data_IF_335221309666
#
_entry.id   IF_335221309666
#
_cell.length_a   1.000
_cell.length_b   1.000
_cell.length_c   1.000
_cell.angle_alpha   90.00
_cell.angle_beta   90.00
_cell.angle_gamma   90.00
#
_symmetry.space_group_name_H-M   'P 1'
#
loop_
_entity.id
_entity.type
_entity.pdbx_description
1 polymer ?
#
# COMPACT_ATOMS: atom_id res chain seq x y z
N UNK A 1 7.12 -15.21 13.83
CA UNK A 1 5.56 -15.08 14.08
C UNK A 1 5.33 -13.56 14.32
N UNK A 2 6.11 -12.68 14.36
CA UNK A 2 5.90 -10.96 14.61
C UNK A 2 5.74 -10.60 13.23
N UNK A 3 6.31 -10.78 12.28
CA UNK A 3 6.27 -10.56 11.09
C UNK A 3 4.68 -10.76 10.59
N UNK A 4 3.81 -11.87 10.61
CA UNK A 4 3.06 -12.52 10.14
C UNK A 4 1.45 -11.70 10.98
N UNK A 5 1.74 -11.14 12.14
CA UNK A 5 0.69 -10.53 13.30
C UNK A 5 0.88 -9.10 12.68
N UNK A 6 2.09 -8.38 12.04
CA UNK A 6 2.13 -7.05 11.71
C UNK A 6 1.29 -7.43 10.73
N UNK A 7 1.29 -8.16 9.90
CA UNK A 7 0.63 -7.70 8.18
C UNK A 7 -0.44 -8.01 9.13
N UNK A 8 -1.09 -8.99 9.33
CA UNK A 8 -2.25 -8.72 9.78
C UNK A 8 -3.27 -7.65 10.39
N UNK A 9 -2.14 -6.73 11.11
CA UNK A 9 -2.57 -5.83 11.75
C UNK A 9 -2.84 -4.65 10.61
N UNK A 10 -1.99 -4.42 9.87
CA UNK A 10 -1.57 -3.43 8.33
C UNK A 10 -2.84 -3.37 7.57
N UNK A 11 -3.02 -5.23 7.64
CA UNK A 11 -4.13 -5.25 6.73
C UNK A 11 -6.00 -5.00 7.30
N UNK A 12 -5.64 -4.73 8.51
CA UNK A 12 -7.20 -4.50 9.09
C UNK A 12 -7.08 -3.25 9.27
N UNK A 13 -6.29 -2.64 9.26
CA UNK A 13 -6.17 -1.11 9.15
C UNK A 13 -6.42 -0.31 8.01
N UNK A 14 -5.74 -1.29 7.11
CA UNK A 14 -6.13 -0.59 5.53
C UNK A 14 -7.85 -1.15 5.05
N UNK A 15 -8.38 -2.30 5.52
CA UNK A 15 -9.84 -2.45 5.54
C UNK A 15 -10.56 -1.36 5.65
N UNK A 16 -10.28 -0.98 7.05
CA UNK A 16 -10.85 0.34 8.04
C UNK A 16 -10.37 1.48 7.11
N UNK A 17 -9.43 2.03 7.09
CA UNK A 17 -9.34 2.89 6.00
C UNK A 17 -9.73 3.13 4.58
N UNK A 18 -10.46 2.04 4.22
CA UNK A 18 -10.98 2.04 2.81
C UNK A 18 -12.46 1.77 3.02
N UNK A 19 -12.78 0.89 3.95
CA UNK A 19 -14.40 1.50 4.33
C UNK A 19 -14.63 3.36 4.96
N UNK A 20 -13.63 3.46 5.54
CA UNK A 20 -13.85 4.90 6.22
C UNK A 20 -13.33 6.09 5.03
N UNK A 21 -12.64 5.85 4.23
CA UNK A 21 -12.48 6.55 2.99
C UNK A 21 -13.51 7.12 1.98
N UNK A 22 -13.97 8.05 1.74
CA UNK A 22 -14.88 8.32 0.85
C UNK A 22 -14.40 8.94 -0.75
N UNK A 23 -13.51 9.64 -0.11
CA UNK A 23 -13.12 10.48 -1.31
C UNK A 23 -11.19 9.92 -1.87
N UNK A 24 -11.20 10.04 -3.20
CA UNK A 24 -10.21 9.40 -3.75
C UNK A 24 -8.72 10.39 -3.46
N UNK A 25 -8.75 11.68 -3.00
CA UNK A 25 -7.49 12.54 -2.48
C UNK A 25 -7.62 11.87 -1.09
N UNK A 26 -8.50 11.96 -0.66
CA UNK A 26 -8.06 10.81 1.21
C UNK A 26 -7.40 9.85 0.98
N UNK A 27 -7.73 8.91 0.14
CA UNK A 27 -7.46 7.75 -0.30
C UNK A 27 -5.91 7.54 -0.31
N UNK A 28 -5.33 8.76 -1.11
CA UNK A 28 -3.97 9.14 -1.20
C UNK A 28 -3.06 8.88 0.10
N UNK A 29 -3.68 10.10 0.07
CA UNK A 29 -2.88 10.79 1.60
C UNK A 29 -2.96 9.39 2.83
N UNK A 30 -3.83 8.56 2.74
CA UNK A 30 -3.92 7.14 3.39
C UNK A 30 -3.02 6.42 2.92
N UNK A 31 -3.14 6.36 1.32
CA UNK A 31 -2.07 5.57 1.20
C UNK A 31 -0.63 5.85 1.39
N UNK A 32 0.07 6.92 1.21
CA UNK A 32 0.94 7.62 1.43
C UNK A 32 1.28 7.67 2.53
N UNK A 33 0.65 7.30 3.89
CA UNK A 33 1.27 7.85 5.29
C UNK A 33 1.43 6.11 5.41
N UNK A 34 0.62 4.91 4.97
CA UNK A 34 0.91 4.18 5.42
C UNK A 34 2.34 3.52 4.44
N UNK A 35 2.24 3.64 3.68
CA UNK A 35 3.81 3.42 3.07
C UNK A 35 4.64 3.99 3.80
N UNK A 36 4.87 4.95 3.69
CA UNK A 36 5.68 5.43 5.50
C UNK A 36 5.53 4.78 6.12
N UNK A 37 4.36 4.31 6.73
CA UNK A 37 4.63 3.33 8.24
C UNK A 37 5.25 2.05 7.61
N UNK A 38 5.00 1.17 6.72
CA UNK A 38 5.32 -0.27 6.69
C UNK A 38 6.82 0.15 6.40
N UNK A 39 7.57 1.16 5.57
CA UNK A 39 9.43 1.56 5.44
C UNK A 39 9.65 1.67 7.20
N UNK A 40 8.91 2.24 7.48
CA UNK A 40 9.46 2.73 9.41
C UNK A 40 9.29 1.06 10.18
N UNK A 41 8.15 0.50 9.62
CA UNK A 41 8.32 -0.76 10.89
C UNK A 41 9.00 -1.95 10.06
N UNK A 42 9.38 -2.03 8.63
CA UNK A 42 9.80 -3.17 8.27
C UNK A 42 11.14 -3.16 7.44
N UNK A 43 11.43 -1.90 7.56
CA UNK A 43 12.58 -1.97 6.85
C UNK A 43 13.86 -2.70 7.82
N UNK A 44 14.91 -3.77 7.35
CA UNK A 44 15.48 -4.35 7.34
C UNK A 44 16.31 -3.94 8.12
N UNK A 45 17.85 -3.45 9.00
CA UNK A 45 19.11 -3.51 9.38
C UNK A 45 19.73 -3.71 7.90
N UNK A 46 19.69 -3.69 6.97
CA UNK A 46 20.19 -3.95 5.64
C UNK A 46 21.02 -2.33 4.71
N UNK A 47 21.22 -1.80 5.63
CA UNK A 47 21.75 -0.51 4.99
C UNK A 47 21.25 0.30 3.92
N UNK A 48 19.53 0.28 3.85
CA UNK A 48 18.52 0.80 2.93
C UNK A 48 18.07 0.25 1.45
N UNK A 49 19.34 -0.87 1.30
CA UNK A 49 18.81 -1.51 -0.08
C UNK A 49 17.25 -1.81 0.19
N UNK A 50 16.83 -2.69 0.84
CA UNK A 50 15.44 -2.59 0.91
C UNK A 50 14.67 -1.61 0.60
N UNK A 51 14.72 -0.23 1.56
CA UNK A 51 14.18 0.87 1.75
C UNK A 51 14.37 1.45 0.38
N UNK A 52 15.36 1.26 -0.32
CA UNK A 52 15.26 2.13 -1.65
C UNK A 52 14.62 1.12 -2.92
N UNK A 53 14.29 -0.56 -2.82
CA UNK A 53 13.50 -1.09 -3.72
C UNK A 53 12.37 -0.89 -3.29
N UNK A 54 11.92 -0.86 -2.46
CA UNK A 54 10.63 -0.85 -1.84
C UNK A 54 9.92 0.69 -2.00
N UNK A 55 10.53 1.76 -2.23
CA UNK A 55 10.42 2.95 -2.62
C UNK A 55 10.26 3.35 -4.05
N UNK A 56 10.90 2.52 -4.70
CA UNK A 56 11.01 2.35 -6.48
C UNK A 56 9.62 1.87 -6.67
N UNK A 57 9.20 0.80 -5.94
CA UNK A 57 7.64 -0.06 -6.07
C UNK A 57 6.53 0.92 -5.54
N UNK A 58 6.64 1.47 -4.56
CA UNK A 58 5.37 2.61 -3.74
C UNK A 58 5.71 3.83 -4.81
N UNK A 59 6.55 4.17 -5.30
CA UNK A 59 6.83 5.50 -6.24
C UNK A 59 5.94 4.94 -7.77
N UNK A 60 6.51 3.71 -8.27
CA UNK A 60 5.41 3.65 -9.10
C UNK A 60 3.93 2.74 -9.04
N UNK A 61 3.24 2.35 -8.45
CA UNK A 61 2.09 2.19 -7.52
C UNK A 61 1.71 3.78 -7.64
N UNK A 62 2.09 4.68 -6.98
CA UNK A 62 1.35 6.08 -7.06
C UNK A 62 1.36 6.84 -8.24
N UNK A 63 2.07 6.83 -9.14
CA UNK A 63 1.98 7.00 -10.34
C UNK A 63 1.04 6.28 -11.21
N UNK A 64 0.81 4.73 -11.60
CA UNK A 64 -0.55 4.20 -11.81
C UNK A 64 -1.32 4.79 -11.31
N UNK A 65 -1.51 4.64 -10.12
CA UNK A 65 -2.51 5.87 -9.19
C UNK A 65 -3.00 6.83 -10.01
N UNK A 66 -2.38 7.58 -10.14
CA UNK A 66 -2.71 8.99 -10.03
C UNK A 66 -3.15 9.18 -11.88
N UNK A 67 -2.65 8.03 -12.27
CA UNK A 67 -3.37 7.60 -14.23
C UNK A 67 -4.62 7.15 -14.03
N UNK A 68 -4.94 6.13 -12.94
CA UNK A 68 -6.55 5.53 -13.06
C UNK A 68 -7.30 6.40 -12.59
N UNK A 69 -7.01 7.50 -11.10
CA UNK A 69 -7.75 8.88 -10.71
C UNK A 69 -8.06 9.54 -12.06
N UNK A 70 -6.93 9.93 -13.18
CA UNK A 70 -7.67 10.81 -13.97
C UNK A 70 -8.56 10.09 -15.12
N UNK A 71 -8.57 8.71 -15.39
CA UNK A 71 -9.63 8.12 -16.05
C UNK A 71 -10.29 7.73 -15.88
N UNK A 72 -10.78 7.60 -14.38
CA UNK A 72 -12.41 7.16 -13.49
C UNK A 72 -12.80 8.41 -13.21
N UNK A 73 -12.58 9.82 -13.18
CA UNK A 73 -13.02 10.58 -12.37
C UNK A 73 -13.37 10.39 -11.07
N UNK A 74 -13.62 11.80 -10.75
CA UNK A 74 -13.68 12.04 -9.06
C UNK A 74 -14.88 11.24 -8.64
N UNK A 75 -15.79 10.38 -9.18
CA UNK A 75 -16.83 10.42 -8.73
C UNK A 75 -17.41 8.78 -8.52
N UNK A 76 -16.80 8.23 -9.21
CA UNK A 76 -16.94 6.72 -9.02
C UNK A 76 -16.79 5.98 -8.24
N UNK A 77 -16.07 6.24 -7.26
CA UNK A 77 -14.92 5.23 -6.45
C UNK A 77 -16.20 4.92 -5.45
N UNK A 78 -17.32 5.18 -5.12
CA UNK A 78 -18.47 4.80 -4.21
C UNK A 78 -19.34 3.96 -4.35
N UNK A 79 -19.98 3.97 -5.77
CA UNK A 79 -21.41 2.85 -5.99
C UNK A 79 -20.92 1.93 -6.95
N UNK A 80 -19.86 1.99 -7.26
CA UNK A 80 -19.41 0.41 -8.43
C UNK A 80 -18.41 -0.17 -7.42
N UNK A 81 -18.93 -1.73 -8.01
CA UNK A 81 -17.74 -2.34 -7.94
C UNK A 81 -16.34 -2.11 -7.68
N UNK A 82 -16.19 -1.56 -8.93
CA UNK A 82 -14.89 -1.47 -9.68
C UNK A 82 -14.36 -0.40 -8.63
N UNK A 83 -14.77 0.40 -7.95
CA UNK A 83 -14.54 1.53 -7.27
C UNK A 83 -13.96 0.81 -6.10
N UNK A 84 -14.69 -0.08 -5.07
CA UNK A 84 -14.14 -0.71 -4.45
C UNK A 84 -12.83 -1.36 -4.43
N UNK A 85 -12.73 -2.31 -5.42
CA UNK A 85 -11.48 -3.34 -6.19
C UNK A 85 -10.69 -2.28 -6.31
N UNK A 86 -10.69 -0.96 -6.50
CA UNK A 86 -9.48 -0.35 -6.74
C UNK A 86 -9.13 0.76 -5.45
N UNK A 87 -10.15 0.69 -4.70
CA UNK A 87 -9.63 1.35 -3.24
C UNK A 87 -8.80 0.39 -2.58
N UNK A 88 -9.43 -1.24 -2.61
CA UNK A 88 -8.52 -2.04 -1.93
C UNK A 88 -7.14 -2.34 -2.55
N UNK A 89 -7.05 -2.28 -4.00
CA UNK A 89 -5.62 -2.86 -4.70
C UNK A 89 -5.18 -1.30 -4.00
N UNK A 90 -4.86 0.11 -3.96
CA UNK A 90 -4.17 1.02 -3.88
C UNK A 90 -3.62 1.06 -2.80
N UNK A 91 -4.34 0.34 -1.67
CA UNK A 91 -3.77 0.18 -0.07
C UNK A 91 -3.37 -0.85 0.33
N UNK A 92 -3.91 -2.23 -0.45
CA UNK A 92 -3.33 -3.59 0.19
C UNK A 92 -2.02 -3.38 -0.84
N UNK A 93 -1.92 -2.81 -2.20
CA UNK A 93 -0.47 -3.27 -3.23
C UNK A 93 0.82 -3.00 -2.51
N UNK A 94 1.05 -2.14 -1.75
CA UNK A 94 2.15 -1.32 -1.01
C UNK A 94 2.49 -2.56 0.17
N UNK A 95 1.45 -3.50 1.14
CA UNK A 95 1.55 -4.13 1.96
C UNK A 95 2.09 -5.56 1.55
N UNK A 96 1.29 -5.71 -0.05
CA UNK A 96 1.83 -7.01 -0.81
C UNK A 96 3.18 -6.89 -1.15
N UNK A 97 3.83 -6.22 -1.57
CA UNK A 97 5.44 -5.60 -2.34
C UNK A 97 6.33 -5.66 -0.97
N UNK A 98 6.08 -4.99 0.11
CA UNK A 98 6.86 -4.94 1.12
C UNK A 98 6.63 -5.90 1.39
N UNK A 99 6.01 -6.67 2.22
CA UNK A 99 6.07 -8.46 2.37
C UNK A 99 6.60 -9.26 1.47
N UNK A 100 6.25 -9.62 0.39
CA UNK A 100 6.84 -10.50 -0.59
C UNK A 100 8.53 -10.15 -0.80
N UNK A 101 8.90 -9.00 -0.76
CA UNK A 101 10.37 -8.35 -0.99
C UNK A 101 10.58 -8.45 0.08
N UNK A 102 10.51 -8.48 1.66
CA UNK A 102 11.14 -9.02 3.45
C UNK A 102 11.33 -10.28 3.04
N UNK A 103 10.61 -11.17 2.43
CA UNK A 103 10.26 -12.90 2.36
C UNK A 103 10.89 -13.47 1.53
N UNK A 104 11.21 -12.42 0.19
CA UNK A 104 12.53 -12.68 -1.30
C UNK A 104 13.92 -12.46 -0.46
N UNK A 105 13.90 -11.37 0.01
CA UNK A 105 15.34 -10.72 1.19
C UNK A 105 15.65 -11.75 2.23
N UNK A 106 14.79 -12.40 3.07
CA UNK A 106 15.13 -13.42 4.08
C UNK A 106 16.04 -14.80 3.35
N UNK A 107 15.02 -15.24 1.99
CA UNK A 107 15.42 -16.82 1.86
C UNK A 107 16.74 -16.00 0.96
N UNK A 108 17.50 -14.90 0.74
CA UNK A 108 18.72 -15.07 0.24
C UNK A 108 19.52 -14.70 0.95
N UNK A 109 19.74 -14.57 2.16
CA UNK A 109 20.36 -14.48 3.69
C UNK A 109 20.63 -15.89 4.46
#
# INVERSE_FOLDING_TARGET
>A
MIPFFLFLILLSIVAFVALAVTNYRDLWVCSLFLQVVIVTLLSPGDGGIWARHVAIFFGSLNAVGWLLRNDLGPSTAKTTNAGWWLRMSVLTAPIVIAVVYTVVLEMRM
#
